data_IF_473899688417
#
_entry.id   IF_473899688417
#
_cell.length_a   1.000
_cell.length_b   1.000
_cell.length_c   1.000
_cell.angle_alpha   90.00
_cell.angle_beta   90.00
_cell.angle_gamma   90.00
#
_symmetry.space_group_name_H-M   'P 1'
#
loop_
_entity.id
_entity.type
_entity.pdbx_description
1 polymer ?
#
# COMPACT_ATOMS: atom_id res chain seq x y z
N UNK A 1 -12.45 -7.59 10.31
CA UNK A 1 -11.38 -8.06 11.19
C UNK A 1 -10.20 -7.72 11.32
N UNK A 2 -9.57 -7.25 11.99
CA UNK A 2 -7.81 -7.26 11.69
C UNK A 2 -7.04 -8.06 12.22
N UNK A 3 -6.62 -9.27 11.94
CA UNK A 3 -6.25 -10.55 12.49
C UNK A 3 -4.71 -10.29 13.50
N UNK A 4 -4.21 -9.44 13.30
CA UNK A 4 -3.41 -8.62 14.45
C UNK A 4 -3.62 -7.62 14.51
N UNK A 5 -4.30 -7.35 15.74
CA UNK A 5 -4.31 -5.33 16.07
C UNK A 5 -2.85 -4.78 16.33
N UNK A 6 -2.58 -3.63 16.09
CA UNK A 6 -1.54 -2.61 16.44
C UNK A 6 -1.14 -3.01 17.76
N UNK A 7 -0.24 -2.93 18.49
CA UNK A 7 0.44 -3.00 19.76
C UNK A 7 0.06 -4.93 20.40
N UNK A 8 -0.68 -5.50 19.49
CA UNK A 8 -1.18 -7.10 19.98
C UNK A 8 0.21 -8.22 19.18
N UNK A 9 1.78 -7.43 20.56
CA UNK A 9 2.98 -8.13 20.30
C UNK A 9 3.06 -9.72 20.39
N UNK A 10 2.46 -9.76 21.45
CA UNK A 10 2.30 -11.52 21.63
C UNK A 10 1.78 -12.38 20.87
N UNK A 11 0.54 -11.91 20.34
CA UNK A 11 -0.59 -12.68 19.07
C UNK A 11 0.70 -12.00 18.11
N UNK A 12 1.35 -11.03 17.63
CA UNK A 12 2.34 -11.07 16.34
C UNK A 12 3.46 -12.10 16.51
N UNK A 13 3.76 -12.45 17.15
CA UNK A 13 5.32 -13.62 17.74
C UNK A 13 4.36 -14.50 17.47
N UNK A 14 3.31 -15.27 17.62
CA UNK A 14 2.39 -16.05 17.81
C UNK A 14 2.44 -16.63 16.48
N UNK A 15 1.49 -15.74 15.58
CA UNK A 15 0.70 -16.15 14.05
C UNK A 15 2.54 -15.97 13.16
N UNK A 16 3.51 -15.21 13.53
CA UNK A 16 4.99 -15.56 13.12
C UNK A 16 5.32 -16.86 13.11
N UNK A 17 5.70 -17.02 14.06
CA UNK A 17 5.54 -18.52 14.31
C UNK A 17 5.06 -19.38 13.56
N UNK A 18 3.30 -19.81 13.74
CA UNK A 18 2.69 -20.38 12.91
C UNK A 18 2.72 -20.34 11.63
N UNK A 19 2.92 -18.90 11.55
CA UNK A 19 3.58 -18.77 9.71
C UNK A 19 4.51 -20.01 8.90
N UNK A 20 6.19 -19.51 9.91
CA UNK A 20 6.67 -20.34 9.31
C UNK A 20 7.25 -21.70 9.22
N UNK A 21 6.27 -22.30 10.65
CA UNK A 21 6.01 -23.84 10.85
C UNK A 21 4.90 -24.15 9.75
N UNK A 22 4.13 -23.47 9.03
CA UNK A 22 3.41 -23.93 7.81
C UNK A 22 4.52 -23.85 6.48
N UNK A 23 5.34 -23.52 6.36
CA UNK A 23 6.64 -23.00 5.34
C UNK A 23 6.27 -22.00 4.67
N UNK A 24 5.70 -21.07 5.43
CA UNK A 24 5.32 -19.56 4.95
C UNK A 24 6.31 -18.15 5.19
N UNK A 25 6.02 -16.96 4.60
CA UNK A 25 6.79 -16.16 5.02
C UNK A 25 5.48 -15.17 5.60
N UNK A 26 5.77 -13.60 6.05
CA UNK A 26 4.81 -13.20 6.35
C UNK A 26 5.03 -11.61 5.37
N UNK A 27 4.33 -11.75 4.04
CA UNK A 27 5.19 -10.59 3.23
C UNK A 27 4.73 -9.19 3.31
N UNK A 28 3.77 -8.77 4.22
CA UNK A 28 3.32 -7.46 4.60
C UNK A 28 2.74 -7.45 5.93
N UNK A 29 2.35 -6.77 6.27
CA UNK A 29 1.14 -6.26 8.18
C UNK A 29 0.46 -4.76 6.86
N UNK A 30 -1.13 -4.93 6.91
CA UNK A 30 -1.67 -4.33 6.28
C UNK A 30 -2.46 -3.35 7.69
N UNK A 31 -1.59 -2.57 8.05
CA UNK A 31 -2.20 -1.86 9.81
C UNK A 31 -3.41 -1.11 9.74
N UNK A 32 -3.60 -0.75 8.46
CA UNK A 32 -4.98 0.57 8.34
C UNK A 32 -4.59 2.00 9.05
N UNK A 33 -3.60 1.81 8.66
CA UNK A 33 -2.88 3.48 9.27
C UNK A 33 -3.01 4.32 8.60
N UNK A 34 -3.48 5.81 8.68
CA UNK A 34 -4.04 6.79 7.98
C UNK A 34 -3.07 7.79 8.26
N UNK A 35 -2.56 7.70 7.02
CA UNK A 35 -0.98 8.59 6.98
C UNK A 35 -1.50 10.01 7.36
N UNK A 36 -1.29 11.53 8.22
CA UNK A 36 -1.66 12.54 8.19
C UNK A 36 -3.06 12.84 8.90
N UNK A 37 -3.60 12.00 9.28
CA UNK A 37 -4.97 11.95 9.97
C UNK A 37 -4.95 12.57 11.33
N UNK A 38 -5.28 13.32 12.02
CA UNK A 38 -5.50 14.13 13.07
C UNK A 38 -6.52 13.17 13.89
N UNK A 39 -6.04 12.76 14.96
CA UNK A 39 -6.42 11.95 16.37
C UNK A 39 -5.94 10.49 15.56
N UNK A 40 -5.69 9.89 14.64
CA UNK A 40 -5.08 8.71 14.35
C UNK A 40 -4.44 8.13 16.04
N UNK A 41 -4.48 6.59 16.32
CA UNK A 41 -3.15 6.48 17.07
C UNK A 41 -1.98 6.47 16.48
N UNK A 42 -0.86 6.37 17.59
CA UNK A 42 0.05 6.05 17.16
C UNK A 42 0.92 5.68 16.57
N UNK A 43 2.14 5.70 15.43
CA UNK A 43 2.34 4.34 14.59
C UNK A 43 3.29 3.72 15.25
N UNK A 44 3.65 4.02 16.50
CA UNK A 44 4.41 2.91 17.25
C UNK A 44 3.99 1.39 17.70
N UNK A 45 3.01 1.61 18.17
CA UNK A 45 2.55 -0.02 17.97
C UNK A 45 2.02 -0.38 16.65
N UNK A 46 1.78 -0.14 15.73
CA UNK A 46 1.90 -0.25 14.16
C UNK A 46 3.40 -1.11 14.03
N UNK A 47 4.35 -0.54 14.54
CA UNK A 47 5.69 -0.22 13.93
C UNK A 47 6.04 -2.17 14.67
N UNK A 48 5.75 -2.03 15.99
CA UNK A 48 6.10 -2.92 17.02
C UNK A 48 5.49 -4.30 16.65
N UNK A 49 4.02 -4.18 16.07
CA UNK A 49 3.16 -5.28 15.78
C UNK A 49 4.26 -5.82 14.35
N UNK A 50 4.16 -5.01 13.32
CA UNK A 50 4.70 -5.44 12.37
C UNK A 50 6.63 -5.98 12.47
N UNK A 51 7.30 -5.14 13.66
CA UNK A 51 8.36 -6.22 13.68
C UNK A 51 8.34 -7.41 14.26
N UNK A 52 7.03 -7.95 15.24
CA UNK A 52 6.67 -9.13 15.99
C UNK A 52 6.22 -10.21 14.83
N UNK A 53 5.81 -9.82 13.65
CA UNK A 53 5.12 -10.50 12.57
C UNK A 53 6.10 -10.88 11.92
N UNK A 54 7.79 -10.22 11.65
CA UNK A 54 8.80 -10.27 10.62
C UNK A 54 8.29 -10.02 9.57
N UNK A 55 7.45 -8.70 9.13
CA UNK A 55 6.79 -8.38 8.27
C UNK A 55 7.67 -7.11 7.58
N UNK A 56 8.27 -7.36 6.45
CA UNK A 56 9.38 -6.72 5.64
C UNK A 56 8.73 -4.88 5.27
N UNK A 57 7.17 -5.25 5.07
CA UNK A 57 6.67 -4.34 4.70
C UNK A 57 5.16 -3.62 5.65
N UNK A 58 4.85 -2.72 5.94
CA UNK A 58 3.58 -1.87 6.26
C UNK A 58 2.77 -1.10 5.09
N UNK A 59 1.93 -1.76 5.28
CA UNK A 59 0.97 -1.28 4.16
C UNK A 59 0.33 -0.21 5.02
N UNK A 60 0.01 1.04 4.56
CA UNK A 60 -0.80 2.43 4.85
C UNK A 60 -1.70 3.40 3.88
N UNK A 61 -2.79 3.82 4.36
CA UNK A 61 -3.52 4.74 3.61
C UNK A 61 -3.36 6.32 3.48
N UNK A 62 -2.87 6.75 2.49
CA UNK A 62 -2.74 8.24 2.41
C UNK A 62 -3.83 9.25 2.82
N UNK A 63 -4.53 9.28 4.48
CA UNK A 63 -5.25 9.69 4.64
C UNK A 63 -6.64 9.32 4.59
N UNK A 64 -7.78 10.35 4.55
CA UNK A 64 -8.87 9.96 4.34
C UNK A 64 -9.63 10.49 3.28
N UNK A 65 -8.96 11.29 2.59
CA UNK A 65 -9.65 12.35 1.55
C UNK A 65 -9.44 12.06 0.17
N UNK A 66 -10.23 11.69 -0.64
CA UNK A 66 -9.69 11.56 -2.08
C UNK A 66 -9.09 12.70 -2.83
N UNK A 67 -8.16 12.80 -3.42
CA UNK A 67 -7.61 13.74 -4.31
C UNK A 67 -7.83 14.87 -4.67
N UNK A 68 -9.28 14.94 -5.51
CA UNK A 68 -9.95 15.88 -5.49
C UNK A 68 -11.02 16.80 -4.47
N UNK A 69 -10.93 16.02 -3.32
CA UNK A 69 -11.40 16.96 -2.22
C UNK A 69 -10.61 17.35 -1.27
N UNK A 70 -9.16 16.82 -1.50
CA UNK A 70 -8.21 16.89 -0.30
C UNK A 70 -7.33 18.22 -0.51
N UNK A 71 -7.07 19.43 0.31
CA UNK A 71 -6.43 20.89 0.16
C UNK A 71 -5.12 20.59 0.37
N UNK A 72 -4.46 21.85 0.07
CA UNK A 72 -2.77 21.45 0.18
C UNK A 72 -2.35 21.71 1.24
N UNK A 73 -3.44 21.80 2.69
CA UNK A 73 -3.06 21.53 4.11
C UNK A 73 -3.30 20.30 3.98
N UNK A 74 -4.19 19.44 3.67
CA UNK A 74 -4.31 17.68 4.04
C UNK A 74 -3.03 17.34 3.02
N UNK A 75 -2.92 17.65 2.01
CA UNK A 75 -1.82 17.04 1.29
C UNK A 75 -0.35 17.46 2.01
N UNK A 76 0.02 18.47 2.42
CA UNK A 76 1.27 18.26 3.36
C UNK A 76 1.31 17.50 4.63
N UNK A 77 0.18 17.55 5.45
CA UNK A 77 0.18 16.75 6.49
C UNK A 77 0.15 15.08 6.00
N UNK A 78 -0.07 14.45 5.03
CA UNK A 78 -0.12 13.20 4.55
C UNK A 78 1.56 13.08 4.22
N UNK A 79 2.04 14.21 4.23
CA UNK A 79 3.45 13.72 3.46
C UNK A 79 4.68 14.21 4.51
N UNK A 80 4.38 14.87 5.33
CA UNK A 80 5.10 15.66 6.43
C UNK A 80 5.05 14.23 7.70
N UNK A 81 3.80 13.35 8.00
CA UNK A 81 3.43 12.33 8.46
C UNK A 81 4.14 10.85 7.75
N UNK A 82 4.32 10.98 6.23
CA UNK A 82 4.87 10.02 5.58
C UNK A 82 6.11 9.96 6.10
N UNK A 83 6.73 11.02 5.81
CA UNK A 83 8.28 11.15 6.14
C UNK A 83 8.56 10.63 7.22
N UNK A 84 7.69 10.94 8.75
CA UNK A 84 8.07 10.28 10.04
C UNK A 84 7.80 8.98 10.15
N UNK A 85 7.08 8.27 9.30
CA UNK A 85 6.80 7.14 9.78
C UNK A 85 7.70 6.17 8.87
N UNK A 86 8.14 6.67 7.96
CA UNK A 86 9.29 6.55 7.23
C UNK A 86 10.29 5.97 7.54
N UNK A 87 10.92 7.42 8.39
CA UNK A 87 11.91 7.19 8.92
C UNK A 87 11.98 6.23 10.16
N UNK A 88 11.04 6.32 11.22
CA UNK A 88 10.30 5.11 11.94
C UNK A 88 11.12 3.35 11.88
N UNK A 89 10.34 3.00 10.05
CA UNK A 89 10.04 2.30 9.95
C UNK A 89 11.77 2.02 9.19
N UNK A 90 12.45 2.79 8.96
CA UNK A 90 13.61 2.14 8.43
C UNK A 90 14.78 2.36 9.29
N UNK A 91 14.26 3.08 10.56
CA UNK A 91 15.58 2.22 11.67
C UNK A 91 14.85 1.01 12.36
N UNK A 92 13.77 0.41 12.07
CA UNK A 92 13.33 -1.03 12.40
C UNK A 92 13.42 -1.86 11.63
N UNK A 93 14.20 -1.49 10.18
CA UNK A 93 14.59 -2.35 8.86
C UNK A 93 14.01 -2.61 7.83
N UNK A 94 12.22 -1.57 8.39
CA UNK A 94 11.27 -1.85 7.77
C UNK A 94 10.88 -1.06 6.31
N UNK A 95 9.90 -1.43 5.73
CA UNK A 95 9.20 -0.37 4.78
C UNK A 95 7.91 0.28 4.96
N UNK A 96 7.74 1.15 4.69
CA UNK A 96 5.95 1.96 4.80
C UNK A 96 5.71 2.18 2.93
N UNK A 97 3.96 1.25 2.86
CA UNK A 97 3.84 1.44 1.23
C UNK A 97 2.48 1.55 1.41
N UNK A 98 1.94 2.85 0.40
CA UNK A 98 0.61 3.29 0.31
C UNK A 98 0.13 2.42 -0.34
N UNK A 99 -0.96 2.25 -0.09
CA UNK A 99 -2.02 1.52 -0.97
C UNK A 99 -2.75 2.10 -2.01
N UNK A 100 -2.88 2.04 -2.57
CA UNK A 100 -3.97 3.02 -3.85
C UNK A 100 -5.26 2.42 -3.68
N UNK A 101 -5.82 3.30 -2.87
CA UNK A 101 -6.88 3.24 -2.66
C UNK A 101 -8.27 4.11 -2.59
N UNK A 102 -9.45 4.09 -3.19
CA UNK A 102 -10.20 5.18 -3.24
C UNK A 102 -10.96 6.17 -1.95
N UNK A 103 -10.70 7.49 -1.96
CA UNK A 103 -10.77 8.03 -0.90
C UNK A 103 -9.72 8.23 -0.33
N UNK A 104 -8.51 8.67 -0.52
CA UNK A 104 -7.30 8.70 -0.01
C UNK A 104 -6.41 9.85 -1.20
N UNK A 105 -5.36 10.00 -0.62
CA UNK A 105 -4.41 10.94 -1.83
C UNK A 105 -3.80 9.51 -2.99
N UNK A 106 -4.20 8.29 -2.60
CA UNK A 106 -3.74 7.76 -4.26
C UNK A 106 -4.87 7.08 -4.59
N UNK A 107 -5.69 7.96 -4.67
CA UNK A 107 -6.90 6.97 -5.82
C UNK A 107 -6.49 7.64 -7.08
N UNK A 108 -6.13 8.32 -7.50
CA UNK A 108 -5.93 8.58 -8.93
C UNK A 108 -4.35 7.97 -9.88
N UNK A 109 -3.83 8.42 -10.54
CA UNK A 109 -2.35 7.96 -10.94
C UNK A 109 -1.50 8.97 -10.70
N UNK A 110 -2.16 10.39 -11.50
CA UNK A 110 -1.85 11.45 -11.00
C UNK A 110 -1.13 12.37 -9.65
N UNK A 111 -2.10 12.19 -8.80
CA UNK A 111 -2.29 12.27 -6.86
C UNK A 111 -1.06 10.84 -6.83
N UNK A 112 -1.31 10.15 -7.10
CA UNK A 112 0.07 9.17 -6.44
C UNK A 112 1.05 8.98 -6.74
N UNK A 113 1.46 9.41 -7.97
CA UNK A 113 3.05 10.08 -8.57
C UNK A 113 3.19 11.05 -8.22
N UNK A 114 2.31 12.20 -7.78
CA UNK A 114 2.30 13.61 -7.23
C UNK A 114 3.25 13.40 -6.14
N UNK A 115 2.21 12.21 -4.75
CA UNK A 115 2.30 12.11 -3.71
C UNK A 115 4.23 10.81 -3.42
N UNK A 116 4.47 10.54 -4.58
CA UNK A 116 5.69 9.61 -4.43
C UNK A 116 6.68 10.28 -4.83
N UNK A 117 6.76 11.29 -5.46
CA UNK A 117 7.42 12.36 -5.91
C UNK A 117 7.71 13.13 -4.81
N UNK A 118 6.64 14.05 -4.24
CA UNK A 118 6.99 14.92 -3.16
C UNK A 118 7.83 13.70 -1.56
N UNK A 119 8.09 12.59 -1.94
CA UNK A 119 8.61 11.62 -0.80
C UNK A 119 9.82 10.83 -1.32
N UNK A 120 10.34 11.68 -2.72
CA UNK A 120 11.50 11.22 -3.43
C UNK A 120 12.72 10.78 -2.46
N UNK A 121 12.92 11.38 -1.47
CA UNK A 121 13.87 11.26 -0.81
C UNK A 121 13.84 9.99 0.35
N UNK A 122 12.80 9.64 0.47
CA UNK A 122 11.94 8.74 1.54
C UNK A 122 12.40 7.15 0.50
N UNK A 123 12.23 6.03 1.29
CA UNK A 123 12.13 4.63 0.82
C UNK A 123 10.46 4.31 0.96
N UNK A 124 9.50 5.21 1.27
CA UNK A 124 7.92 4.91 0.72
C UNK A 124 7.80 4.14 -0.27
N UNK A 125 7.19 2.93 -0.56
CA UNK A 125 6.37 2.38 -1.85
C UNK A 125 5.26 2.55 -2.12
N UNK A 126 4.85 1.99 -3.22
CA UNK A 126 3.67 1.49 -3.23
C UNK A 126 2.91 0.10 -3.10
N UNK A 127 1.66 0.01 -2.88
CA UNK A 127 0.98 -0.87 -3.29
C UNK A 127 0.39 -1.12 -4.30
N UNK A 128 0.22 -1.06 -5.24
CA UNK A 128 -0.74 -0.68 -6.65
C UNK A 128 -1.72 -1.81 -7.09
N UNK A 129 -2.93 -1.16 -7.30
CA UNK A 129 -3.50 -2.21 -7.94
C UNK A 129 -4.84 -1.37 -8.69
N UNK A 130 -5.76 -1.93 -9.36
CA UNK A 130 -5.96 -1.54 -11.15
C UNK A 130 -7.24 -0.38 -10.22
N UNK A 131 -7.26 0.49 -10.04
CA UNK A 131 -8.62 1.34 -9.90
C UNK A 131 -9.45 0.52 -10.27
N UNK A 132 -10.74 0.40 -9.53
CA UNK A 132 -12.18 0.08 -10.02
C UNK A 132 -12.91 0.68 -11.24
N UNK A 133 -13.20 0.01 -11.76
CA UNK A 133 -13.70 -0.05 -13.41
C UNK A 133 -12.93 1.19 -14.50
N UNK A 134 -11.78 1.57 -14.12
CA UNK A 134 -10.79 2.18 -14.82
C UNK A 134 -10.50 1.29 -16.02
N UNK A 135 -10.16 1.77 -17.56
CA UNK A 135 -9.93 1.49 -18.06
C UNK A 135 -8.40 0.49 -18.37
N UNK A 136 -8.32 -0.51 -19.26
CA UNK A 136 -6.70 -1.19 -18.68
C UNK A 136 -5.37 -0.16 -19.27
N UNK A 137 -5.73 0.66 -20.42
CA UNK A 137 -4.32 1.58 -20.50
C UNK A 137 -4.25 2.42 -19.34
N UNK A 138 -5.28 3.18 -18.86
CA UNK A 138 -5.41 4.04 -17.68
C UNK A 138 -4.39 3.24 -16.34
N UNK A 139 -5.00 1.66 -16.10
CA UNK A 139 -3.95 0.55 -15.06
C UNK A 139 -3.00 0.85 -15.52
N UNK A 140 -2.51 0.34 -17.00
CA UNK A 140 -0.82 0.42 -16.80
C UNK A 140 0.10 1.77 -16.85
N UNK A 141 -0.54 2.83 -16.96
CA UNK A 141 0.14 3.83 -17.21
C UNK A 141 0.17 4.26 -15.81
N UNK A 142 -0.44 3.82 -14.52
CA UNK A 142 -0.79 3.86 -13.23
C UNK A 142 0.47 3.07 -12.92
N UNK A 143 0.35 2.04 -13.10
CA UNK A 143 1.45 0.77 -12.86
C UNK A 143 3.12 1.41 -13.23
N UNK A 144 2.87 1.96 -14.42
CA UNK A 144 4.55 2.59 -14.74
C UNK A 144 4.91 3.92 -13.81
N UNK A 145 3.89 4.87 -13.34
CA UNK A 145 4.24 5.80 -13.30
C UNK A 145 4.74 5.73 -11.26
N UNK A 146 4.30 4.21 -10.97
CA UNK A 146 4.33 3.84 -9.49
C UNK A 146 6.23 3.62 -9.85
N UNK A 147 6.61 2.94 -10.95
CA UNK A 147 7.89 2.49 -11.37
C UNK A 147 8.47 1.66 -10.09
N UNK A 148 9.94 1.89 -10.42
CA UNK A 148 11.09 1.55 -9.00
C UNK A 148 10.33 1.73 -7.34
N UNK A 149 8.89 2.46 -7.32
CA UNK A 149 8.50 2.41 -6.23
C UNK A 149 7.40 1.16 -5.84
N UNK A 150 7.48 0.49 -6.80
CA UNK A 150 6.71 -0.70 -6.61
C UNK A 150 6.80 -1.86 -5.61
N UNK A 151 6.06 -2.06 -4.63
CA UNK A 151 6.08 -3.27 -3.28
C UNK A 151 5.47 -4.40 -3.80
N UNK A 152 4.46 -3.96 -4.11
CA UNK A 152 3.09 -5.27 -4.25
C UNK A 152 2.10 -5.16 -4.91
N UNK A 153 1.90 -5.68 -5.51
CA UNK A 153 0.07 -6.00 -6.42
C UNK A 153 -0.67 -6.51 -5.93
N UNK A 154 -1.70 -5.70 -5.59
CA UNK A 154 -3.33 -5.97 -4.68
C UNK A 154 -4.17 -6.99 -6.19
N UNK A 155 -3.92 -8.15 -6.69
CA UNK A 155 -4.73 -8.12 -8.37
C UNK A 155 -6.28 -8.46 -8.09
N UNK A 156 -6.99 -7.86 -8.34
CA UNK A 156 -8.21 -7.51 -8.49
C UNK A 156 -9.39 -7.34 -10.04
N UNK A 157 -10.09 -8.05 -10.17
CA UNK A 157 -10.93 -7.69 -11.39
C UNK A 157 -12.35 -7.17 -11.39
N UNK A 158 -12.30 -6.00 -11.86
CA UNK A 158 -13.90 -5.28 -11.99
C UNK A 158 -14.06 -5.22 -12.97
N UNK A 159 -15.78 -5.82 -13.02
CA UNK A 159 -16.67 -4.83 -13.87
C UNK A 159 -16.95 -4.05 -14.07
N UNK A 160 -16.46 -3.48 -15.58
CA UNK A 160 -15.98 -1.90 -16.01
C UNK A 160 -17.56 -1.09 -15.54
N UNK A 161 -18.21 -1.40 -15.95
CA UNK A 161 -19.79 -0.74 -15.59
C UNK A 161 -20.79 -0.74 -13.93
N UNK A 162 -20.81 -2.14 -13.80
CA UNK A 162 -21.57 -2.86 -12.37
C UNK A 162 -20.51 -2.33 -11.30
N UNK A 163 -18.85 -2.16 -11.33
CA UNK A 163 -17.90 -2.08 -10.50
C UNK A 163 -17.74 -3.38 -9.63
N UNK A 164 -18.55 -4.40 -9.72
CA UNK A 164 -18.86 -5.36 -9.37
C UNK A 164 -17.35 -6.22 -9.41
N UNK A 165 -16.60 -6.78 -8.39
CA UNK A 165 -15.58 -7.51 -8.51
C UNK A 165 -16.14 -8.89 -9.09
N UNK A 166 -14.70 -9.36 -10.08
CA UNK A 166 -15.62 -10.43 -10.68
C UNK A 166 -14.07 -12.04 -10.26
N UNK A 167 -14.18 -12.64 -10.91
CA UNK A 167 -13.08 -13.51 -10.56
C UNK A 167 -12.17 -13.51 -11.56
N UNK A 168 -10.75 -13.46 -11.07
CA UNK A 168 -9.13 -12.96 -11.66
C UNK A 168 -9.12 -13.39 -13.19
N UNK A 169 -9.52 -14.63 -13.36
CA UNK A 169 -9.34 -15.40 -14.71
C UNK A 169 -10.32 -14.65 -16.05
N UNK A 170 -11.61 -13.70 -15.26
CA UNK A 170 -12.34 -13.07 -16.12
C UNK A 170 -11.96 -11.68 -16.57
N UNK A 171 -10.51 -11.37 -15.79
CA UNK A 171 -9.54 -10.61 -16.31
C UNK A 171 -8.45 -10.66 -17.00
N UNK A 172 -8.31 -11.82 -17.64
CA UNK A 172 -6.65 -12.70 -18.07
C UNK A 172 -6.16 -11.48 -18.69
N UNK A 173 -6.60 -10.86 -20.10
CA UNK A 173 -5.85 -10.55 -20.88
C UNK A 173 -5.37 -9.54 -20.12
N UNK A 174 -5.92 -8.54 -19.78
CA UNK A 174 -5.38 -7.28 -18.78
C UNK A 174 -4.55 -7.46 -17.65
N UNK A 175 -4.41 -9.05 -17.10
CA UNK A 175 -3.45 -9.10 -16.27
C UNK A 175 -2.55 -9.47 -16.53
N UNK A 176 -2.45 -10.45 -17.70
CA UNK A 176 -1.20 -10.50 -18.57
C UNK A 176 -0.32 -9.03 -19.16
N UNK A 177 -1.18 -8.05 -19.39
CA UNK A 177 -0.16 -7.33 -19.52
C UNK A 177 0.44 -6.49 -18.13
N UNK A 178 -0.36 -6.21 -16.89
CA UNK A 178 -0.41 -5.74 -15.97
C UNK A 178 1.47 -6.54 -15.21
N UNK A 179 1.07 -7.66 -14.92
CA UNK A 179 2.39 -8.94 -14.78
C UNK A 179 3.59 -8.54 -15.73
N UNK A 180 3.20 -8.37 -16.76
CA UNK A 180 4.65 -8.14 -17.81
C UNK A 180 5.17 -6.68 -17.10
N UNK A 181 4.63 -5.96 -16.93
CA UNK A 181 4.77 -4.46 -16.93
C UNK A 181 5.44 -4.31 -15.20
N UNK A 182 4.65 -5.26 -14.19
CA UNK A 182 5.27 -5.13 -12.97
C UNK A 182 6.85 -6.10 -13.12
N UNK A 183 6.77 -7.11 -13.98
CA UNK A 183 7.69 -7.88 -14.08
C UNK A 183 8.84 -7.10 -14.75
N UNK A 184 9.16 -6.06 -15.60
CA UNK A 184 9.71 -5.20 -15.93
C UNK A 184 10.30 -4.09 -15.14
N UNK A 185 9.69 -3.91 -13.72
CA UNK A 185 10.53 -3.59 -12.45
C UNK A 185 11.21 -4.28 -11.70
N UNK A 186 12.72 -3.24 -11.58
CA UNK A 186 13.55 -4.06 -11.01
C UNK A 186 12.91 -4.50 -9.14
N UNK A 187 13.22 -5.61 -8.83
CA UNK A 187 12.77 -6.03 -7.59
C UNK A 187 11.94 -7.17 -7.67
N UNK A 188 11.34 -7.73 -6.53
CA UNK A 188 10.62 -8.56 -6.12
C UNK A 188 9.26 -7.98 -5.60
N UNK A 189 7.75 -7.93 -6.01
CA UNK A 189 6.77 -7.46 -5.80
C UNK A 189 5.59 -8.50 -5.74
#
# INVERSE_FOLDING_TARGET
DVHVPPGQVALARQVARDTRRAGLAVASYGSYYRVGEAGEAPFEPVLQTAEALGAPVIRVWAGRRGSAEADAACRRRVAADARRIAALAAEAGLRVAFEFHANTLTDTNESAAALLAELAETSVGSYWQAPVGAPAEYCLAGLRAVGERLVHVHAFTWHRQSRARLPLADGEADWRRYLAAAAAVPGEH
#
